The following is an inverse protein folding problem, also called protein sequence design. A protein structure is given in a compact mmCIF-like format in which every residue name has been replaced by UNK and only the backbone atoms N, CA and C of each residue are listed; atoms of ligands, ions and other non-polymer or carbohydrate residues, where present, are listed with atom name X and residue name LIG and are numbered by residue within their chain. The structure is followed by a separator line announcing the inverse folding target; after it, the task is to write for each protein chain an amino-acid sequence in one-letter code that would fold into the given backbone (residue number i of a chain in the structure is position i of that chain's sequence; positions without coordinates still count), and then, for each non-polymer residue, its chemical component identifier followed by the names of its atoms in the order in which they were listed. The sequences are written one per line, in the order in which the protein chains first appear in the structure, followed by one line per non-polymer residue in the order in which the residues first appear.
data_IF_755178452965
#
_entry.id   IF_755178452965
#
_cell.length_a   1.000
_cell.length_b   1.000
_cell.length_c   1.000
_cell.angle_alpha   90.00
_cell.angle_beta   90.00
_cell.angle_gamma   90.00
#
_symmetry.space_group_name_H-M   'P 1'
#
loop_
_entity.id
_entity.type
_entity.pdbx_description
1 polymer ?
#
# COMPACT_ATOMS: atom_id res chain seq x y z
N UNK A 1 64.26 1.90 -14.82
CA UNK A 1 63.27 1.67 -13.87
C UNK A 1 62.91 2.39 -13.38
N UNK A 2 61.20 2.50 -13.57
CA UNK A 2 60.50 3.41 -12.66
C UNK A 2 59.02 3.09 -13.94
N UNK A 3 58.14 2.79 -12.47
CA UNK A 3 56.84 1.85 -12.86
C UNK A 3 55.97 2.68 -13.69
N UNK A 4 55.16 1.88 -14.48
CA UNK A 4 53.97 2.18 -15.33
C UNK A 4 52.60 2.05 -13.95
N UNK A 5 51.55 2.70 -13.70
CA UNK A 5 50.64 2.77 -12.45
C UNK A 5 49.53 1.98 -13.68
N UNK A 6 48.91 0.59 -13.36
CA UNK A 6 47.73 0.36 -14.04
C UNK A 6 46.78 0.62 -12.89
N UNK A 7 45.80 1.78 -13.24
CA UNK A 7 44.53 1.73 -12.28
C UNK A 7 43.98 0.55 -12.79
N UNK A 8 43.05 -0.16 -11.73
CA UNK A 8 42.32 -1.19 -11.58
C UNK A 8 41.15 -0.84 -11.38
N UNK A 9 40.39 -0.47 -12.53
CA UNK A 9 38.67 0.07 -12.51
C UNK A 9 37.91 -0.76 -11.85
N UNK A 10 37.46 -1.31 -10.15
CA UNK A 10 37.05 -2.22 -10.06
C UNK A 10 35.71 -1.97 -10.52
N UNK A 11 34.92 -2.49 -11.12
CA UNK A 11 33.55 -2.50 -11.06
C UNK A 11 32.83 -3.56 -10.45
N UNK A 12 32.67 -2.90 -9.69
CA UNK A 12 31.39 -3.39 -8.30
C UNK A 12 30.21 -2.91 -8.59
N UNK A 13 28.66 -3.82 -8.48
CA UNK A 13 28.13 -4.18 -7.95
C UNK A 13 26.76 -4.12 -8.94
N UNK A 14 26.50 -4.53 -10.04
CA UNK A 14 24.81 -5.31 -10.40
C UNK A 14 24.19 -6.19 -9.84
N UNK A 15 24.76 -6.72 -8.95
CA UNK A 15 24.33 -8.01 -7.89
C UNK A 15 23.50 -7.29 -7.08
N UNK A 16 24.25 -6.60 -6.12
CA UNK A 16 23.71 -6.61 -5.27
C UNK A 16 22.08 -5.70 -5.50
N UNK A 17 21.50 -5.07 -6.25
CA UNK A 17 19.81 -4.34 -6.48
C UNK A 17 19.11 -5.29 -6.70
N UNK A 18 19.20 -6.66 -7.19
CA UNK A 18 17.99 -7.80 -6.79
C UNK A 18 18.12 -8.49 -5.78
N UNK A 19 18.36 -8.58 -5.07
CA UNK A 19 18.72 -9.47 -3.93
C UNK A 19 17.68 -8.43 -3.04
N UNK A 20 18.22 -6.81 -3.18
CA UNK A 20 17.42 -6.09 -2.18
C UNK A 20 15.77 -6.04 -2.50
N UNK A 21 15.26 -6.08 -3.83
CA UNK A 21 14.19 -6.51 -3.76
C UNK A 21 13.16 -7.70 -3.08
N UNK A 22 14.26 -8.63 -3.31
CA UNK A 22 13.61 -9.77 -2.92
C UNK A 22 13.46 -10.25 -1.01
N UNK A 23 14.24 -9.44 -0.29
CA UNK A 23 14.05 -9.66 1.03
C UNK A 23 13.03 -8.30 1.75
N UNK A 24 12.39 -8.70 3.00
CA UNK A 24 11.39 -7.12 3.57
C UNK A 24 12.76 -6.03 3.69
N UNK A 25 11.94 -5.02 4.04
CA UNK A 25 13.05 -3.56 4.25
C UNK A 25 12.02 -2.82 4.79
N UNK A 26 13.01 -1.84 5.76
CA UNK A 26 12.52 -1.10 6.88
C UNK A 26 12.86 0.22 6.40
N UNK A 27 11.45 1.40 6.21
CA UNK A 27 11.86 3.15 6.19
C UNK A 27 11.76 2.99 8.10
N UNK A 28 12.98 4.13 8.48
CA UNK A 28 12.68 4.66 9.68
C UNK A 28 13.22 5.78 9.84
N UNK A 29 12.86 6.68 10.42
CA UNK A 29 13.36 8.10 10.83
C UNK A 29 13.14 8.58 12.05
N UNK A 30 12.74 10.24 11.78
CA UNK A 30 12.05 10.95 12.82
C UNK A 30 10.93 11.93 12.21
N UNK A 31 9.88 11.81 12.74
CA UNK A 31 8.81 12.89 12.52
C UNK A 31 8.03 13.53 13.92
N UNK A 32 7.42 14.76 13.22
CA UNK A 32 7.03 15.40 14.59
C UNK A 32 5.44 15.80 13.90
N UNK A 33 4.88 14.82 14.80
CA UNK A 33 3.22 14.72 15.12
C UNK A 33 2.39 16.07 15.46
N UNK A 34 1.42 16.64 14.49
CA UNK A 34 0.24 17.61 14.51
C UNK A 34 0.70 18.21 16.15
N UNK A 35 0.54 17.66 17.29
CA UNK A 35 0.69 18.03 18.15
C UNK A 35 1.78 18.69 19.10
N UNK A 36 3.31 18.76 18.07
CA UNK A 36 4.48 18.87 18.14
C UNK A 36 5.34 17.97 18.68
N UNK A 37 5.19 16.85 19.60
CA UNK A 37 5.73 15.90 19.38
C UNK A 37 6.99 15.06 18.55
N UNK A 38 8.59 15.08 18.76
CA UNK A 38 9.06 14.17 18.03
C UNK A 38 8.90 12.50 18.65
N UNK A 39 8.84 11.61 17.35
CA UNK A 39 8.40 10.53 17.16
C UNK A 39 9.56 9.93 16.30
N UNK A 40 10.27 9.04 16.88
CA UNK A 40 10.84 7.37 16.01
C UNK A 40 10.09 6.42 14.98
N UNK A 41 9.99 6.44 13.65
CA UNK A 41 8.86 5.40 12.95
C UNK A 41 10.16 4.59 12.64
N UNK A 42 9.31 3.48 12.34
CA UNK A 42 9.60 2.28 11.97
C UNK A 42 8.83 1.19 10.98
N UNK A 43 8.72 1.13 9.46
CA UNK A 43 7.48 1.15 8.80
C UNK A 43 8.03 -0.29 7.97
N UNK A 44 7.77 -1.49 8.71
CA UNK A 44 7.79 -2.51 7.70
C UNK A 44 7.76 -3.23 6.41
N UNK A 45 8.43 -2.81 5.96
CA UNK A 45 7.75 -3.07 3.78
C UNK A 45 8.69 -4.31 3.59
N UNK A 46 7.43 -4.98 2.65
CA UNK A 46 7.79 -6.40 2.28
C UNK A 46 7.62 -6.10 1.06
N UNK A 47 8.46 -7.19 0.11
CA UNK A 47 8.42 -7.13 -1.12
C UNK A 47 7.14 -8.59 -2.10
N UNK A 48 7.01 -8.15 -3.22
CA UNK A 48 5.58 -8.71 -3.54
C UNK A 48 5.47 -10.31 -3.63
N UNK A 49 7.18 -10.66 -3.55
CA UNK A 49 7.20 -12.18 -3.11
C UNK A 49 6.40 -12.70 -1.80
N UNK A 50 6.15 -11.74 -0.89
CA UNK A 50 5.93 -12.62 0.19
C UNK A 50 4.30 -12.56 0.09
N UNK A 51 3.55 -11.87 -0.81
CA UNK A 51 2.03 -12.46 -1.18
C UNK A 51 1.84 -13.40 -2.48
N UNK A 52 1.70 -14.69 -1.90
CA UNK A 52 1.72 -16.12 -2.91
C UNK A 52 0.61 -15.71 -3.87
N UNK A 53 -0.53 -15.34 -3.54
CA UNK A 53 -1.64 -15.31 -3.89
C UNK A 53 -1.97 -14.30 -5.24
N UNK A 54 -0.69 -13.12 -5.01
CA UNK A 54 -0.52 -12.40 -6.28
C UNK A 54 -0.99 -12.61 -7.34
N UNK A 55 -1.46 -12.63 -8.90
CA UNK A 55 -1.39 -13.00 -10.02
C UNK A 55 0.50 -12.60 -10.61
N UNK A 56 0.47 -13.34 -11.17
CA UNK A 56 2.24 -13.25 -12.09
C UNK A 56 2.17 -11.69 -12.76
N UNK A 57 1.08 -11.58 -13.46
CA UNK A 57 0.64 -10.09 -14.24
C UNK A 57 1.23 -8.92 -12.90
N UNK A 58 0.09 -8.91 -11.91
CA UNK A 58 0.38 -7.94 -10.81
C UNK A 58 1.59 -8.03 -9.94
N UNK A 59 2.37 -9.32 -10.05
CA UNK A 59 3.58 -9.45 -9.06
C UNK A 59 4.90 -8.87 -9.72
N UNK A 60 4.64 -9.06 -11.64
CA UNK A 60 5.53 -7.93 -12.48
C UNK A 60 5.45 -6.57 -12.27
N UNK A 61 4.02 -6.64 -11.98
CA UNK A 61 4.09 -5.09 -12.54
C UNK A 61 4.13 -4.35 -10.87
N UNK A 62 4.47 -5.04 -10.02
CA UNK A 62 4.88 -4.04 -8.81
C UNK A 62 6.61 -4.14 -8.64
N UNK A 63 7.13 -5.08 -9.35
CA UNK A 63 8.45 -5.59 -8.92
C UNK A 63 9.00 -4.71 -10.04
N UNK A 64 8.39 -4.49 -11.47
CA UNK A 64 8.99 -3.46 -12.55
C UNK A 64 8.60 -1.67 -11.61
N UNK A 65 7.85 -1.94 -10.73
CA UNK A 65 7.43 -0.38 -10.14
C UNK A 65 8.94 -0.17 -8.76
N UNK A 66 9.41 -1.49 -8.33
CA UNK A 66 10.73 -1.16 -7.45
C UNK A 66 9.33 -1.26 -6.21
N UNK A 67 8.32 -1.31 -6.15
CA UNK A 67 7.17 -1.35 -4.69
C UNK A 67 7.51 -2.45 -3.71
N UNK A 68 7.50 -1.69 -2.69
CA UNK A 68 7.53 -2.53 -1.46
C UNK A 68 6.45 -2.18 -1.12
N UNK A 69 5.43 -3.46 0.05
CA UNK A 69 4.27 -3.32 0.81
C UNK A 69 4.26 -2.73 2.07
N UNK A 70 4.26 -1.29 2.26
CA UNK A 70 3.99 -1.27 3.93
C UNK A 70 3.04 -2.53 4.60
N UNK A 71 3.41 -2.22 5.41
CA UNK A 71 2.62 -2.76 6.78
C UNK A 71 2.40 -2.21 7.43
N UNK A 72 1.09 -2.02 8.16
CA UNK A 72 0.49 -1.12 9.58
C UNK A 72 1.22 -1.82 10.83
N UNK A 73 0.97 -1.05 11.67
CA UNK A 73 1.69 -1.22 13.03
C UNK A 73 1.47 -2.24 13.83
N UNK A 74 -0.42 -2.57 13.07
CA UNK A 74 -0.37 -3.65 14.40
C UNK A 74 -0.60 -4.94 13.44
N UNK A 75 0.17 -5.00 11.98
CA UNK A 75 -0.10 -6.35 11.31
C UNK A 75 0.76 -7.48 11.68
N UNK A 76 0.40 -8.64 12.08
CA UNK A 76 0.73 -10.19 12.56
C UNK A 76 0.67 -10.92 11.65
N UNK A 77 0.47 -10.33 9.92
CA UNK A 77 0.28 -11.41 8.83
C UNK A 77 1.03 -10.60 7.81
N UNK A 78 1.43 -10.48 6.53
CA UNK A 78 1.47 -9.74 5.40
C UNK A 78 -0.05 -9.38 5.00
N UNK A 79 -0.02 -8.20 4.61
CA UNK A 79 -1.08 -7.38 5.39
C UNK A 79 -0.99 -6.14 3.55
N UNK A 80 -2.14 -5.35 3.05
CA UNK A 80 -2.10 -4.53 2.22
C UNK A 80 -2.21 -4.49 0.63
N UNK A 81 -2.69 -5.79 0.60
CA UNK A 81 -2.89 -6.85 -1.02
C UNK A 81 -3.95 -6.98 -0.75
N UNK A 82 -5.48 -6.61 -1.35
CA UNK A 82 -6.46 -6.89 -1.19
C UNK A 82 -6.74 -7.48 -3.01
N UNK A 83 -8.18 -8.34 -2.43
CA UNK A 83 -8.59 -8.96 -3.71
C UNK A 83 -10.07 -8.79 -3.32
N UNK A 84 -10.64 -8.53 -4.60
CA UNK A 84 -12.00 -8.13 -4.83
C UNK A 84 -12.75 -7.72 -6.34
N UNK A 85 -14.45 -7.35 -6.15
CA UNK A 85 -14.52 -7.08 -7.39
C UNK A 85 -14.58 -5.28 -7.68
N UNK A 86 -13.65 -4.84 -7.73
CA UNK A 86 -13.48 -3.51 -7.75
C UNK A 86 -14.18 -2.25 -8.87
N UNK A 87 -14.07 -3.28 -10.31
CA UNK A 87 -14.26 -2.34 -11.43
C UNK A 87 -15.93 -2.64 -11.73
N UNK A 88 -16.43 -4.00 -11.76
CA UNK A 88 -17.80 -4.27 -11.62
C UNK A 88 -17.92 -5.62 -11.30
N UNK A 89 -19.32 -5.94 -11.47
CA UNK A 89 -19.58 -6.89 -10.49
C UNK A 89 -18.88 -8.36 -11.21
N UNK A 90 -18.17 -9.41 -10.54
CA UNK A 90 -17.70 -10.55 -10.79
C UNK A 90 -16.45 -10.21 -11.29
N UNK A 91 -16.33 -9.22 -11.98
CA UNK A 91 -14.52 -8.74 -11.88
C UNK A 91 -13.68 -9.38 -10.90
N UNK A 92 -12.47 -9.80 -11.01
CA UNK A 92 -11.21 -10.31 -10.60
C UNK A 92 -9.95 -9.16 -10.34
N UNK A 93 -10.43 -8.31 -9.34
CA UNK A 93 -9.11 -7.25 -9.69
C UNK A 93 -7.97 -7.03 -8.46
N UNK A 94 -7.20 -6.24 -8.26
CA UNK A 94 -6.44 -6.17 -7.06
C UNK A 94 -6.61 -4.77 -6.73
N UNK A 95 -6.17 -4.40 -5.24
CA UNK A 95 -5.24 -3.35 -4.84
C UNK A 95 -4.18 -3.59 -3.67
N UNK A 96 -3.13 -2.84 -3.89
CA UNK A 96 -2.30 -2.72 -3.23
C UNK A 96 -1.75 -1.55 -2.62
N UNK A 97 -0.96 -1.16 -1.42
CA UNK A 97 -0.53 -0.32 -1.36
C UNK A 97 1.09 -0.71 -1.63
N UNK A 98 1.82 0.72 -2.08
CA UNK A 98 3.01 0.49 -2.93
C UNK A 98 3.74 1.61 -2.82
N UNK A 99 5.17 1.76 -1.91
CA UNK A 99 5.87 2.29 -1.24
C UNK A 99 7.01 2.47 -1.98
N UNK A 100 7.45 3.43 -2.42
CA UNK A 100 8.10 3.64 -3.50
C UNK A 100 9.02 5.10 -3.37
N UNK A 101 10.33 4.69 -2.58
CA UNK A 101 11.51 6.18 -1.76
C UNK A 101 10.71 6.75 -0.61
N UNK A 102 9.90 6.48 -0.28
CA UNK A 102 9.29 7.20 1.26
C UNK A 102 7.92 7.79 0.71
N UNK A 103 7.37 7.30 -0.49
CA UNK A 103 5.59 7.57 -0.48
C UNK A 103 5.31 6.63 -1.61
N UNK A 104 3.98 6.04 -0.39
CA UNK A 104 3.03 5.01 -0.39
C UNK A 104 1.73 5.69 -1.78
N UNK A 105 1.85 4.56 -2.43
CA UNK A 105 0.32 5.08 -3.13
C UNK A 105 -0.76 3.47 -3.45
N UNK A 106 -1.50 3.64 -2.60
CA UNK A 106 -2.95 2.99 -3.48
C UNK A 106 -2.75 2.33 -5.15
N UNK A 107 -2.69 1.02 -5.45
CA UNK A 107 -2.33 1.57 -7.13
C UNK A 107 -3.81 0.21 -6.98
N UNK A 108 -4.44 0.23 -7.99
CA UNK A 108 -5.82 -0.87 -8.52
C UNK A 108 -5.41 -1.43 -9.78
N UNK A 109 -5.25 -2.78 -9.65
CA UNK A 109 -4.94 -3.56 -11.18
C UNK A 109 -6.52 -4.52 -11.42
N UNK A 110 -7.58 -3.60 -12.57
CA UNK A 110 -8.82 -4.34 -12.67
C UNK A 110 -7.99 -5.63 -13.82
N UNK A 111 -8.94 -6.68 -13.55
CA UNK A 111 -8.57 -7.71 -13.95
C UNK A 111 -7.83 -8.15 -15.62
N UNK A 112 -8.53 -6.96 -16.61
CA UNK A 112 -8.34 -6.70 -17.91
C UNK A 112 -7.49 -5.79 -18.19
N UNK A 113 -6.69 -5.13 -17.35
CA UNK A 113 -5.81 -4.15 -17.68
C UNK A 113 -4.53 -4.37 -16.89
N UNK A 114 -4.54 -5.07 -16.33
CA UNK A 114 -2.80 -5.40 -15.37
C UNK A 114 -1.78 -4.21 -15.39
N UNK A 115 -1.75 -3.85 -16.72
CA UNK A 115 -0.61 -3.48 -17.03
C UNK A 115 -0.19 -1.78 -17.04
N UNK A 116 -1.00 -1.23 -16.52
CA UNK A 116 -1.72 -0.33 -16.51
C UNK A 116 -2.89 0.36 -14.95
N UNK A 117 -2.25 -0.29 -13.86
CA UNK A 117 -2.94 -0.20 -12.42
C UNK A 117 -3.13 1.47 -12.65
N UNK A 118 -4.38 2.01 -12.05
CA UNK A 118 -4.61 3.29 -11.68
C UNK A 118 -4.02 3.76 -10.05
N UNK A 119 -3.61 4.67 -9.61
CA UNK A 119 -3.31 5.12 -8.53
C UNK A 119 -4.62 6.05 -7.89
N UNK A 120 -5.21 5.29 -6.88
CA UNK A 120 -6.32 6.12 -6.13
C UNK A 120 -5.81 7.18 -5.58
N UNK A 121 -4.69 7.26 -5.23
CA UNK A 121 -4.15 8.30 -3.91
C UNK A 121 -2.60 8.02 -2.98
N UNK A 122 -2.02 9.01 -3.06
CA UNK A 122 -0.69 8.42 -2.83
C UNK A 122 -0.50 9.57 -1.42
N UNK A 123 0.60 9.65 -0.67
CA UNK A 123 1.07 10.19 0.59
C UNK A 123 2.35 9.77 0.77
N UNK A 124 2.82 10.04 1.68
CA UNK A 124 4.40 10.19 2.16
C UNK A 124 4.47 8.99 3.21
N UNK A 125 4.89 7.99 3.09
CA UNK A 125 4.96 6.86 4.28
C UNK A 125 4.85 7.24 5.48
N UNK A 126 5.31 8.49 6.26
CA UNK A 126 5.12 9.04 7.64
C UNK A 126 4.11 10.16 7.47
N UNK A 127 3.39 10.32 6.75
CA UNK A 127 2.21 11.19 7.02
C UNK A 127 1.15 10.65 7.86
N UNK A 128 0.76 9.32 7.68
CA UNK A 128 0.10 8.41 8.96
C UNK A 128 0.65 7.70 9.45
N UNK A 129 0.73 8.11 10.95
CA UNK A 129 1.82 7.23 11.51
C UNK A 129 0.96 6.89 13.00
N UNK A 130 1.08 5.58 13.31
CA UNK A 130 0.67 5.33 14.61
C UNK A 130 1.12 4.27 15.42
N UNK A 131 0.69 3.67 16.65
CA UNK A 131 1.71 2.69 17.80
C UNK A 131 0.16 1.97 18.35
N UNK A 132 0.57 0.82 18.51
CA UNK A 132 -0.32 -0.26 19.21
C UNK A 132 -0.30 0.30 20.74
N UNK A 133 0.26 0.85 21.65
CA UNK A 133 -0.02 1.25 22.71
C UNK A 133 1.00 2.71 22.49
N UNK A 134 0.44 3.42 23.85
CA UNK A 134 1.44 4.46 24.25
C UNK A 134 3.07 4.10 24.63
N UNK A 135 3.88 4.50 23.96
CA UNK A 135 5.39 4.47 24.45
C UNK A 135 5.85 3.31 23.09
N UNK A 136 5.04 2.33 22.32
CA UNK A 136 5.26 1.57 21.28
C UNK A 136 6.13 2.48 20.26
N UNK A 137 6.86 1.88 19.55
CA UNK A 137 7.35 2.32 18.17
C UNK A 137 6.54 2.75 17.08
N UNK A 138 6.52 4.06 16.50
CA UNK A 138 5.37 4.44 15.43
C UNK A 138 5.38 3.32 13.84
N UNK A 139 4.66 2.89 13.47
CA UNK A 139 4.73 2.60 12.47
C UNK A 139 3.56 2.69 11.07
N UNK A 140 3.20 2.60 10.27
CA UNK A 140 2.19 3.55 9.21
C UNK A 140 1.21 2.31 10.05
N UNK A 141 0.12 4.02 9.89
CA UNK A 141 -1.41 3.42 10.11
C UNK A 141 -2.21 3.76 8.76
N UNK A 142 -1.53 3.55 7.86
CA UNK A 142 -2.00 3.04 6.89
C UNK A 142 -2.54 1.72 6.27
N UNK A 143 -3.93 1.83 6.21
CA UNK A 143 -4.18 -0.25 5.34
C UNK A 143 -5.54 0.28 4.39
N UNK A 144 -5.47 -1.04 4.08
CA UNK A 144 -6.73 -1.40 3.12
C UNK A 144 -7.24 -2.77 3.26
N UNK A 145 -8.61 -2.64 3.33
CA UNK A 145 -9.54 -3.58 3.02
C UNK A 145 -10.79 -4.09 1.76
N UNK A 146 -11.04 -4.54 1.74
CA UNK A 146 -12.08 -5.20 0.42
C UNK A 146 -12.90 -5.05 1.56
N UNK A 147 -14.32 -4.07 0.87
CA UNK A 147 -15.63 -4.25 1.06
C UNK A 147 -16.78 -4.90 0.24
N UNK A 148 -17.07 -5.76 0.11
CA UNK A 148 -18.23 -6.22 0.13
C UNK A 148 -19.29 -5.55 -0.62
N UNK A 149 -19.91 -5.75 -1.77
CA UNK A 149 -21.11 -4.85 -1.91
C UNK A 149 -21.97 -4.77 -0.22
N UNK A 150 -22.79 -6.14 -0.31
CA UNK A 150 -23.60 -6.72 0.79
C UNK A 150 -23.40 -5.60 2.64
N UNK A 151 -22.03 -5.39 2.45
CA UNK A 151 -21.45 -4.69 4.05
C UNK A 151 -21.89 -2.89 3.19
N UNK A 152 -21.92 -2.68 2.37
CA UNK A 152 -21.66 -1.05 1.72
C UNK A 152 -23.01 -0.79 1.90
N UNK A 153 -24.19 -1.43 1.95
CA UNK A 153 -25.73 -1.37 2.01
C UNK A 153 -25.93 -0.56 3.20
N UNK A 154 -26.15 1.30 3.13
CA UNK A 154 -26.97 2.10 4.13
C UNK A 154 -28.22 2.43 3.45
N UNK A 155 -28.97 3.62 3.63
CA UNK A 155 -30.08 4.11 4.23
C UNK A 155 -29.94 4.36 2.85
N UNK A 156 -29.09 4.48 1.89
CA UNK A 156 -29.07 5.83 1.01
C UNK A 156 -29.19 4.35 -0.61
N UNK A 157 -30.05 4.21 -1.44
CA UNK A 157 -30.55 3.51 -2.41
C UNK A 157 -29.80 3.68 -4.10
N UNK A 158 -28.62 3.45 -3.69
CA UNK A 158 -27.44 3.02 -4.24
C UNK A 158 -26.65 1.70 -4.47
N UNK A 159 -27.54 0.44 -4.93
CA UNK A 159 -27.64 -0.40 -5.19
C UNK A 159 -25.73 -0.61 -5.56
N UNK A 160 -25.11 -0.63 -4.62
CA UNK A 160 -23.57 -1.16 -4.41
C UNK A 160 -23.77 -2.67 -5.49
N UNK A 161 -22.95 -3.38 -6.58
CA UNK A 161 -22.84 -4.08 -6.89
C UNK A 161 -21.75 -4.65 -7.33
N UNK A 162 -20.96 -4.46 -6.63
CA UNK A 162 -19.76 -4.98 -6.52
C UNK A 162 -18.86 -4.48 -5.48
N UNK A 163 -17.77 -4.85 -5.40
CA UNK A 163 -17.03 -4.49 -3.71
C UNK A 163 -16.30 -3.45 -3.99
N UNK A 164 -16.27 -2.50 -2.49
CA UNK A 164 -15.56 -1.34 -2.85
C UNK A 164 -14.29 -1.57 -1.62
N UNK A 165 -13.48 -0.25 -1.80
CA UNK A 165 -11.93 -0.48 -1.23
C UNK A 165 -11.95 0.35 0.03
N UNK A 166 -11.76 -0.06 1.00
CA UNK A 166 -11.93 1.03 2.21
C UNK A 166 -10.70 1.57 2.40
N UNK A 167 -10.04 2.51 2.12
CA UNK A 167 -8.82 3.57 2.67
C UNK A 167 -8.70 4.04 4.06
N UNK A 168 -8.43 3.07 4.67
CA UNK A 168 -8.02 3.32 6.32
C UNK A 168 -6.72 4.64 6.93
N UNK A 169 -6.86 5.47 7.37
CA UNK A 169 -6.19 5.95 8.56
C UNK A 169 -6.75 5.60 9.77
N UNK A 170 -5.82 4.02 10.32
CA UNK A 170 -6.16 3.07 11.70
C UNK A 170 -6.52 4.00 12.87
N UNK A 171 -7.52 3.74 13.58
CA UNK A 171 -8.26 4.50 14.55
C UNK A 171 -8.96 5.44 14.45
N UNK A 172 -8.89 5.80 13.43
CA UNK A 172 -8.79 7.32 13.04
C UNK A 172 -10.16 7.96 12.23
N UNK A 173 -10.10 7.58 10.49
CA UNK A 173 -11.19 7.78 9.60
C UNK A 173 -10.76 6.83 8.57
N UNK A 174 -11.89 6.07 8.04
CA UNK A 174 -11.64 5.52 6.58
C UNK A 174 -12.62 5.87 5.97
N UNK A 175 -12.35 5.72 4.73
CA UNK A 175 -13.29 6.52 3.10
C UNK A 175 -13.32 4.96 2.28
N UNK A 176 -14.36 4.49 1.87
CA UNK A 176 -14.62 3.50 1.01
C UNK A 176 -14.78 4.24 -0.86
N UNK A 177 -13.68 3.79 -1.01
CA UNK A 177 -13.67 3.78 -3.15
C UNK A 177 -14.36 3.15 -3.67
N UNK A 178 -15.20 3.56 -4.06
CA UNK A 178 -16.47 2.83 -5.20
C UNK A 178 -15.94 2.79 -6.81
N UNK A 179 -15.85 2.25 -7.62
CA UNK A 179 -15.86 2.62 -9.29
C UNK A 179 -17.23 2.26 -9.54
N UNK A 180 -17.61 3.62 -10.08
CA UNK A 180 -18.62 3.37 -11.12
C UNK A 180 -18.75 4.59 -12.26
N UNK A 181 -19.28 4.04 -13.62
CA UNK A 181 -19.24 4.84 -14.89
C UNK A 181 -17.82 4.98 -15.13
N UNK A 182 -16.57 4.57 -14.77
CA UNK A 182 -15.42 4.49 -15.41
C UNK A 182 -14.69 5.71 -14.14
N UNK A 183 -15.45 6.06 -13.26
CA UNK A 183 -14.86 6.99 -12.12
C UNK A 183 -14.64 6.67 -10.41
N UNK A 184 -13.69 6.94 -9.71
CA UNK A 184 -13.80 6.58 -8.42
C UNK A 184 -14.95 7.32 -7.70
N UNK A 185 -15.69 7.09 -6.71
CA UNK A 185 -16.56 7.77 -5.96
C UNK A 185 -15.79 7.52 -4.36
N UNK A 186 -15.60 8.34 -3.62
CA UNK A 186 -15.30 8.26 -2.08
C UNK A 186 -16.38 8.85 -1.17
N UNK A 187 -16.65 7.85 -0.25
CA UNK A 187 -17.65 8.11 0.98
C UNK A 187 -16.99 7.59 2.22
N UNK A 188 -17.09 8.51 3.42
CA UNK A 188 -16.66 8.12 4.55
C UNK A 188 -17.41 7.18 5.26
N UNK A 189 -16.40 6.03 5.91
CA UNK A 189 -16.81 4.70 6.29
C UNK A 189 -18.01 5.07 7.28
N UNK A 190 -17.69 6.36 7.68
CA UNK A 190 -18.91 6.52 9.24
C UNK A 190 -19.89 7.05 8.97
N UNK A 191 -20.38 7.33 7.90
CA UNK A 191 -21.89 8.30 7.36
C UNK A 191 -22.69 7.24 7.54
N UNK A 192 -23.00 6.32 8.43
CA UNK A 192 -23.70 5.56 9.41
C UNK A 192 -24.27 6.20 10.29
N UNK A 193 -25.49 7.53 10.17
CA UNK A 193 -25.83 8.26 11.51
C UNK A 193 -26.39 7.66 12.45
N UNK A 194 -25.42 8.07 13.39
CA UNK A 194 -25.94 7.32 14.74
C UNK A 194 -27.70 7.57 15.09
N UNK A 195 -28.33 6.58 15.22
CA UNK A 195 -29.70 6.39 15.62
C UNK A 195 -29.75 7.22 17.68
#
# INVERSE_FOLDING_TARGET
MRRTIFTVMVVIGLAGTLLAQLAEQAEAGEHTLPNGSAVHYHIRLLPPASFPELPPGVKQQLVLRHCMIPQTYEARAPENVIHGAFERKGSSDWAVLCSQNGTSALLVFFGDAVEKPMTLRAQPDNEWLGAEYAGAMYGSAWGIAARSADTMHGRQVDAFDHDGIEDAHLERSSVIHYYQDGKWLARASGDQASL
#
